data_IF_900854176225
#
_entry.id   IF_900854176225
#
_cell.length_a   1.000
_cell.length_b   1.000
_cell.length_c   1.000
_cell.angle_alpha   90.00
_cell.angle_beta   90.00
_cell.angle_gamma   90.00
#
_symmetry.space_group_name_H-M   'P 1'
#
loop_
_entity.id
_entity.type
_entity.pdbx_description
1 polymer ?
#
# COMPACT_ATOMS: atom_id res chain seq x y z
N UNK A 1 -16.55 -52.87 24.54
CA UNK A 1 -16.65 -51.91 25.56
C UNK A 1 -15.13 -51.54 25.51
N UNK A 2 -14.53 -50.69 24.80
CA UNK A 2 -12.90 -50.58 25.04
C UNK A 2 -12.16 -50.11 26.17
N UNK A 3 -11.62 -50.85 26.37
CA UNK A 3 -10.77 -50.18 27.51
C UNK A 3 -10.30 -49.10 27.44
N UNK A 4 -10.00 -47.57 28.39
CA UNK A 4 -9.66 -46.16 28.48
C UNK A 4 -8.02 -46.53 27.60
N UNK A 5 -7.60 -47.65 28.48
CA UNK A 5 -5.80 -47.71 27.43
C UNK A 5 -6.16 -47.87 26.02
N UNK A 6 -6.84 -48.77 26.10
CA UNK A 6 -6.89 -49.02 24.35
C UNK A 6 -7.02 -48.20 23.17
N UNK A 7 -7.78 -47.23 23.99
CA UNK A 7 -8.77 -45.82 23.45
C UNK A 7 -7.67 -45.05 23.14
N UNK A 8 -6.62 -44.82 24.35
CA UNK A 8 -5.31 -43.64 24.45
C UNK A 8 -4.15 -44.05 23.82
N UNK A 9 -4.14 -45.89 23.20
CA UNK A 9 -3.22 -46.40 22.23
C UNK A 9 -3.71 -45.99 20.89
N UNK A 10 -4.93 -46.24 20.88
CA UNK A 10 -5.32 -46.12 19.48
C UNK A 10 -4.80 -44.45 18.92
N UNK A 11 -5.48 -43.38 19.86
CA UNK A 11 -5.60 -42.66 19.28
C UNK A 11 -3.86 -41.82 19.13
N UNK A 12 -3.07 -42.26 20.21
CA UNK A 12 -1.70 -42.18 19.74
C UNK A 12 -0.87 -42.75 18.50
N UNK A 13 -1.51 -44.12 17.79
CA UNK A 13 -1.23 -44.44 16.35
C UNK A 13 -1.76 -43.83 15.78
N UNK A 14 -2.81 -43.19 15.87
CA UNK A 14 -3.74 -42.74 14.54
C UNK A 14 -2.83 -40.64 14.43
N UNK A 15 -2.16 -40.34 15.46
CA UNK A 15 -1.78 -38.99 15.51
C UNK A 15 -0.47 -39.19 15.26
N UNK A 16 0.31 -40.59 15.21
CA UNK A 16 1.63 -41.01 14.96
C UNK A 16 1.60 -41.01 13.36
N UNK A 17 0.32 -42.24 12.60
CA UNK A 17 0.46 -42.11 11.16
C UNK A 17 -0.34 -40.71 10.64
N UNK A 18 -0.98 -40.00 11.01
CA UNK A 18 -1.27 -38.33 10.38
C UNK A 18 -0.22 -37.57 10.59
N UNK A 19 0.50 -37.69 11.35
CA UNK A 19 2.04 -36.59 12.34
C UNK A 19 2.96 -37.01 10.55
N UNK A 20 3.02 -38.74 10.55
CA UNK A 20 4.20 -38.91 9.41
C UNK A 20 3.35 -38.86 8.15
N UNK A 21 2.39 -38.94 7.56
CA UNK A 21 1.52 -38.73 5.91
C UNK A 21 1.55 -37.31 6.14
N UNK A 22 1.45 -36.29 7.31
CA UNK A 22 1.12 -35.46 6.77
C UNK A 22 2.85 -34.16 6.37
N UNK A 23 3.60 -35.08 7.24
CA UNK A 23 5.15 -35.00 6.48
C UNK A 23 5.90 -34.89 5.52
N UNK A 24 4.77 -36.69 5.20
CA UNK A 24 5.88 -37.10 4.02
C UNK A 24 5.16 -36.03 2.81
N UNK A 25 3.64 -36.00 2.95
CA UNK A 25 2.97 -34.87 2.01
C UNK A 25 2.90 -33.62 1.99
N UNK A 26 4.22 -32.58 2.61
CA UNK A 26 3.97 -31.73 3.21
C UNK A 26 3.72 -30.70 1.60
N UNK A 27 3.86 -31.16 0.38
CA UNK A 27 3.20 -30.02 -0.59
C UNK A 27 1.86 -30.50 -0.71
N UNK A 28 1.16 -31.53 -0.62
CA UNK A 28 -0.71 -31.59 -0.69
C UNK A 28 -0.76 -30.78 0.32
N UNK A 29 -0.17 -30.63 1.75
CA UNK A 29 -0.51 -29.96 3.34
C UNK A 29 -0.57 -28.43 2.44
N UNK A 30 0.83 -28.15 2.02
CA UNK A 30 0.90 -26.20 1.47
C UNK A 30 0.22 -26.15 0.20
N UNK A 31 0.13 -27.11 -0.58
CA UNK A 31 -0.84 -26.62 -1.77
C UNK A 31 -2.35 -26.87 -1.22
N UNK A 32 -3.09 -27.92 -0.09
CA UNK A 32 -4.34 -27.63 0.21
C UNK A 32 -4.67 -25.99 0.80
N UNK A 33 -3.64 -25.74 2.08
CA UNK A 33 -3.55 -24.34 2.60
C UNK A 33 -3.18 -23.39 1.89
N UNK A 34 -2.76 -23.33 0.80
CA UNK A 34 -2.63 -22.62 -0.36
C UNK A 34 -4.07 -21.84 -1.03
N UNK A 35 -4.47 -23.03 -1.20
CA UNK A 35 -6.30 -22.92 -1.92
C UNK A 35 -6.75 -22.47 -0.95
N UNK A 36 -6.80 -22.70 0.33
CA UNK A 36 -7.93 -22.27 1.32
C UNK A 36 -7.19 -20.91 1.54
N UNK A 37 -6.13 -20.26 1.23
CA UNK A 37 -5.68 -19.28 1.82
C UNK A 37 -6.16 -17.98 0.02
N UNK A 38 -6.01 -18.59 -0.61
CA UNK A 38 -6.68 -17.98 -1.95
C UNK A 38 -7.77 -18.13 -1.78
N UNK A 39 -8.97 -18.79 -1.84
CA UNK A 39 -10.74 -18.23 -1.46
C UNK A 39 -10.33 -17.63 -0.95
N UNK A 40 -10.33 -17.56 0.26
CA UNK A 40 -10.26 -16.40 1.35
C UNK A 40 -9.98 -14.96 1.15
N UNK A 41 -8.70 -14.85 0.37
CA UNK A 41 -7.87 -14.10 -0.03
C UNK A 41 -8.38 -12.47 -0.43
N UNK A 42 -9.48 -13.07 -1.27
CA UNK A 42 -10.90 -11.77 -1.71
C UNK A 42 -11.45 -11.11 -0.40
N UNK A 43 -11.98 -11.62 0.11
CA UNK A 43 -12.51 -11.97 1.80
C UNK A 43 -11.11 -10.80 2.65
N UNK A 44 -9.84 -11.63 2.97
CA UNK A 44 -8.69 -10.55 3.64
C UNK A 44 -9.10 -9.30 3.09
N UNK A 45 -8.79 -9.32 1.86
CA UNK A 45 -8.60 -8.18 0.91
C UNK A 45 -9.83 -7.19 1.31
N UNK A 46 -11.07 -7.51 0.92
CA UNK A 46 -11.77 -6.64 1.58
C UNK A 46 -12.35 -6.18 2.76
N UNK A 47 -11.34 -7.17 3.76
CA UNK A 47 -11.58 -6.51 5.13
C UNK A 47 -10.56 -5.39 5.06
N UNK A 48 -9.26 -6.01 4.96
CA UNK A 48 -7.91 -4.76 4.71
C UNK A 48 -8.76 -3.54 4.22
N UNK A 49 -9.44 -3.36 2.56
CA UNK A 49 -10.08 -2.36 1.98
C UNK A 49 -11.12 -1.79 2.80
N UNK A 50 -12.17 -2.63 3.76
CA UNK A 50 -12.80 -1.70 4.55
C UNK A 50 -12.36 -0.93 5.38
N UNK A 51 -11.14 -1.37 6.49
CA UNK A 51 -10.56 -1.09 7.22
C UNK A 51 -9.87 0.50 7.15
N UNK A 52 -9.34 0.72 5.64
CA UNK A 52 -8.46 1.39 5.05
C UNK A 52 -9.72 2.85 4.98
N UNK A 53 -10.93 2.27 3.92
CA UNK A 53 -11.87 3.43 3.39
C UNK A 53 -12.66 3.87 5.01
N UNK A 54 -12.84 2.56 5.70
CA UNK A 54 -13.21 3.31 7.53
C UNK A 54 -12.96 4.98 7.51
N UNK A 55 -11.76 4.91 7.49
CA UNK A 55 -10.89 6.17 8.30
C UNK A 55 -11.61 7.69 7.10
N UNK A 56 -11.53 7.79 6.41
CA UNK A 56 -12.13 8.75 5.27
C UNK A 56 -13.44 8.80 5.22
N UNK A 57 -14.08 7.70 5.44
CA UNK A 57 -15.68 7.60 5.68
C UNK A 57 -16.17 8.30 7.16
N UNK A 58 -15.12 7.47 8.09
CA UNK A 58 -15.57 7.93 9.59
C UNK A 58 -15.27 9.57 10.08
N UNK A 59 -14.07 10.11 8.34
CA UNK A 59 -14.13 11.40 8.13
C UNK A 59 -15.38 12.38 8.10
N UNK A 60 -15.71 11.86 6.59
CA UNK A 60 -17.30 12.04 6.12
C UNK A 60 -18.75 12.14 7.49
N UNK A 61 -18.11 11.05 8.07
CA UNK A 61 -20.06 10.94 9.28
C UNK A 61 -19.44 11.89 10.39
N UNK A 62 -18.10 12.04 10.90
CA UNK A 62 -18.04 13.23 11.68
C UNK A 62 -18.45 14.66 11.35
N UNK A 63 -17.93 14.93 9.83
CA UNK A 63 -18.08 16.22 9.05
C UNK A 63 -20.21 16.23 9.25
N UNK A 64 -20.37 15.17 8.32
CA UNK A 64 -22.02 15.27 8.28
C UNK A 64 -23.20 15.19 9.39
N UNK A 65 -22.14 15.04 11.12
CA UNK A 65 -23.05 14.59 11.98
C UNK A 65 -22.60 16.16 12.72
N UNK A 66 -22.02 16.96 12.33
CA UNK A 66 -21.78 18.49 12.68
C UNK A 66 -22.22 19.02 12.07
N UNK A 67 -22.83 19.01 10.59
CA UNK A 67 -23.21 19.83 10.19
C UNK A 67 -24.91 19.44 10.67
N UNK A 68 -25.17 18.26 10.24
CA UNK A 68 -26.65 17.70 10.89
C UNK A 68 -26.89 18.54 12.72
N UNK A 69 -26.64 18.62 13.10
CA UNK A 69 -26.57 19.22 14.46
C UNK A 69 -26.88 20.20 14.70
N UNK A 70 -26.74 21.34 13.53
CA UNK A 70 -26.99 22.68 12.88
C UNK A 70 -28.70 22.46 12.75
N UNK A 71 -29.14 21.60 12.46
CA UNK A 71 -31.14 21.14 12.05
C UNK A 71 -31.79 21.06 13.24
N UNK A 72 -32.71 20.99 13.42
CA UNK A 72 -34.17 21.42 14.55
C UNK A 72 -34.11 19.95 14.32
N UNK A 73 -34.51 19.52 15.46
CA UNK A 73 -34.32 18.55 15.87
C UNK A 73 -35.64 17.10 15.16
N UNK A 74 -36.31 17.87 14.79
CA UNK A 74 -37.29 17.21 14.38
C UNK A 74 -36.64 16.56 12.43
N UNK A 75 -36.15 17.41 12.16
CA UNK A 75 -34.94 17.14 10.59
C UNK A 75 -33.61 16.76 10.61
N UNK A 76 -32.99 16.26 11.60
CA UNK A 76 -31.99 15.50 11.92
C UNK A 76 -32.08 13.68 10.94
N UNK A 77 -31.01 13.47 9.88
CA UNK A 77 -31.06 12.53 9.63
C UNK A 77 -30.67 11.45 10.32
N UNK A 78 -31.60 9.99 10.54
CA UNK A 78 -30.80 9.01 11.12
C UNK A 78 -29.28 8.69 11.08
N UNK A 79 -29.18 7.98 12.37
CA UNK A 79 -27.41 7.94 12.10
C UNK A 79 -26.97 6.61 11.08
N UNK A 80 -28.16 5.67 10.04
CA UNK A 80 -28.16 4.99 9.36
C UNK A 80 -27.76 5.69 7.99
N UNK A 81 -28.40 6.60 7.81
CA UNK A 81 -28.64 7.67 6.32
C UNK A 81 -27.12 8.22 6.16
N UNK A 82 -26.83 8.80 7.76
CA UNK A 82 -25.50 9.32 7.87
C UNK A 82 -24.52 8.33 7.47
N UNK A 83 -24.24 7.60 7.70
CA UNK A 83 -23.59 6.67 7.17
C UNK A 83 -23.12 6.30 5.84
N UNK A 84 -24.66 5.69 5.42
CA UNK A 84 -24.85 5.48 3.48
C UNK A 84 -24.11 6.63 3.35
N UNK A 85 -24.66 7.68 3.08
CA UNK A 85 -24.29 9.28 2.41
C UNK A 85 -22.77 9.21 2.42
N UNK A 86 -22.37 9.37 3.82
CA UNK A 86 -21.08 9.17 4.31
C UNK A 86 -20.29 7.92 2.97
N UNK A 87 -20.64 7.04 3.16
CA UNK A 87 -19.95 5.51 2.32
C UNK A 87 -19.77 6.20 0.82
N UNK A 88 -21.09 6.57 0.47
CA UNK A 88 -21.54 7.18 -1.45
C UNK A 88 -20.42 8.33 -1.26
N UNK A 89 -20.19 9.23 -0.67
CA UNK A 89 -19.61 10.31 -0.81
C UNK A 89 -18.51 10.14 -0.90
N UNK A 90 -17.78 9.30 -0.21
CA UNK A 90 -16.35 8.97 -0.15
C UNK A 90 -15.73 8.27 -1.17
N UNK A 91 -17.01 6.99 -1.84
CA UNK A 91 -16.77 6.38 -3.07
C UNK A 91 -16.78 7.36 -4.43
N UNK A 92 -17.40 8.08 -4.20
CA UNK A 92 -17.58 8.83 -5.25
C UNK A 92 -16.32 9.92 -5.35
N UNK A 93 -16.00 10.31 -4.28
CA UNK A 93 -14.56 10.75 -4.10
C UNK A 93 -13.35 9.97 -4.90
N UNK A 94 -13.16 9.06 -4.22
CA UNK A 94 -12.06 7.91 -4.58
C UNK A 94 -12.16 7.89 -6.38
N UNK A 95 -13.59 7.19 -7.21
CA UNK A 95 -13.94 7.30 -8.04
C UNK A 95 -13.53 8.61 -9.40
N UNK A 96 -13.47 9.54 -8.51
CA UNK A 96 -13.42 11.18 -8.93
C UNK A 96 -12.00 11.36 -9.51
N UNK A 97 -11.04 10.98 -8.37
CA UNK A 97 -9.78 10.88 -7.87
C UNK A 97 -9.24 9.92 -9.33
N UNK A 98 -9.67 8.84 -9.42
CA UNK A 98 -9.62 7.61 -10.03
C UNK A 98 -9.55 8.54 -11.54
N UNK A 99 -11.00 8.54 -12.11
CA UNK A 99 -10.91 8.99 -13.75
C UNK A 99 -9.96 10.74 -13.57
N UNK A 100 -10.01 11.45 -12.42
CA UNK A 100 -8.91 12.57 -12.80
C UNK A 100 -7.91 11.72 -13.11
N UNK A 101 -6.83 11.16 -12.23
CA UNK A 101 -5.73 10.08 -12.55
C UNK A 101 -5.68 9.66 -14.08
N UNK A 102 -6.75 9.09 -14.21
CA UNK A 102 -6.94 8.61 -16.00
C UNK A 102 -6.81 9.70 -16.89
N UNK A 103 -8.11 10.34 -16.74
CA UNK A 103 -7.86 11.62 -18.15
C UNK A 103 -6.66 12.83 -17.92
N UNK A 104 -5.70 12.69 -16.72
CA UNK A 104 -4.77 13.54 -16.64
C UNK A 104 -3.54 12.82 -17.87
N UNK A 105 -3.58 11.39 -17.02
CA UNK A 105 -1.66 10.55 -17.18
C UNK A 105 -1.76 10.02 -18.42
N UNK A 106 -3.22 9.49 -18.77
CA UNK A 106 -3.21 8.63 -20.05
C UNK A 106 -3.17 9.53 -21.60
N UNK A 107 -3.45 10.73 -21.59
CA UNK A 107 -2.88 11.51 -22.76
C UNK A 107 -1.68 12.34 -22.56
N UNK A 108 -1.11 12.50 -21.66
CA UNK A 108 0.30 12.93 -21.70
C UNK A 108 1.02 11.71 -21.86
N UNK A 109 1.04 10.69 -21.07
CA UNK A 109 1.56 9.20 -21.67
C UNK A 109 2.14 9.42 -22.66
N UNK A 110 0.98 9.42 -23.59
CA UNK A 110 0.06 9.09 -25.06
C UNK A 110 1.15 10.21 -25.86
N UNK A 111 0.85 11.40 -25.78
CA UNK A 111 1.60 12.57 -26.08
C UNK A 111 3.12 12.09 -26.22
N UNK A 112 3.57 12.26 -25.10
CA UNK A 112 4.85 11.93 -24.56
C UNK A 112 4.90 10.35 -25.34
N UNK A 113 4.89 9.31 -25.47
CA UNK A 113 5.34 8.32 -25.97
C UNK A 113 5.10 8.65 -27.80
N UNK A 114 4.35 9.71 -28.21
CA UNK A 114 4.32 9.62 -29.69
C UNK A 114 5.37 10.78 -29.88
N UNK A 115 5.94 11.48 -28.97
CA UNK A 115 7.00 12.71 -29.36
C UNK A 115 8.56 11.77 -29.15
N UNK A 116 8.21 11.13 -28.37
CA UNK A 116 9.80 10.42 -28.38
C UNK A 116 10.04 8.93 -28.79
N UNK A 117 9.20 8.56 -29.68
CA UNK A 117 9.33 7.61 -30.81
C UNK A 117 9.89 7.73 -32.09
N UNK A 118 9.99 9.22 -32.49
CA UNK A 118 10.61 10.15 -33.73
C UNK A 118 11.78 10.44 -33.27
N UNK A 119 11.89 10.94 -32.38
CA UNK A 119 13.11 11.47 -31.31
C UNK A 119 14.47 10.06 -31.43
N UNK A 120 13.93 8.97 -30.98
CA UNK A 120 14.51 7.77 -30.52
C UNK A 120 15.09 7.12 -32.31
N UNK A 121 14.25 7.41 -33.18
CA UNK A 121 14.70 6.77 -34.32
C UNK A 121 15.60 7.88 -35.44
N UNK A 122 15.74 9.44 -35.10
CA UNK A 122 16.80 10.04 -35.62
C UNK A 122 17.85 9.88 -35.14
N UNK A 123 17.98 10.24 -33.33
CA UNK A 123 19.06 10.45 -32.77
C UNK A 123 20.08 8.81 -32.48
N UNK A 124 19.13 7.90 -32.40
CA UNK A 124 20.06 6.85 -32.16
C UNK A 124 21.11 6.63 -32.65
N UNK A 125 21.69 7.44 -34.12
CA UNK A 125 22.81 6.62 -34.62
C UNK A 125 23.84 7.82 -34.21
N UNK A 126 23.29 8.73 -33.63
CA UNK A 126 23.79 10.02 -33.06
C UNK A 126 24.50 9.47 -31.85
N UNK A 127 23.65 8.64 -30.93
CA UNK A 127 24.05 8.09 -29.49
C UNK A 127 25.16 6.89 -29.62
N UNK A 128 25.01 6.09 -30.89
CA UNK A 128 25.64 5.57 -30.99
C UNK A 128 26.88 5.64 -31.59
N UNK A 129 27.30 6.12 -32.57
CA UNK A 129 28.78 7.33 -33.08
C UNK A 129 29.36 7.98 -31.74
N UNK A 130 28.39 8.49 -30.81
CA UNK A 130 28.90 9.28 -29.77
C UNK A 130 29.84 8.50 -28.41
N UNK A 131 28.76 7.11 -28.00
CA UNK A 131 29.52 6.27 -27.63
C UNK A 131 30.41 5.00 -27.89
N UNK A 132 30.34 4.81 -29.13
CA UNK A 132 31.70 4.84 -29.47
C UNK A 132 32.75 5.36 -29.41
N UNK A 133 32.65 6.81 -29.68
CA UNK A 133 33.51 7.62 -29.61
C UNK A 133 34.42 7.85 -28.77
N UNK A 134 33.37 7.68 -27.22
CA UNK A 134 34.10 7.59 -26.01
C UNK A 134 34.65 6.34 -25.21
N UNK A 135 34.56 5.20 -26.61
CA UNK A 135 34.84 3.67 -26.32
C UNK A 135 34.22 3.03 -25.27
N UNK A 136 32.82 3.09 -25.81
CA UNK A 136 31.68 2.21 -24.95
C UNK A 136 31.30 1.42 -25.64
N UNK A 137 31.67 0.05 -26.07
CA UNK A 137 31.02 -1.22 -26.36
C UNK A 137 29.73 -1.35 -26.03
N UNK A 138 28.91 -0.46 -27.28
CA UNK A 138 27.30 -0.69 -27.23
C UNK A 138 26.54 -2.16 -26.91
N UNK A 139 27.55 -3.16 -27.35
CA UNK A 139 27.26 -4.08 -27.70
C UNK A 139 27.45 -4.91 -26.11
N UNK A 140 28.25 -4.62 -25.28
CA UNK A 140 28.79 -4.66 -24.11
C UNK A 140 27.75 -4.40 -23.09
N UNK A 141 27.43 -3.31 -23.51
CA UNK A 141 26.60 -2.46 -22.63
C UNK A 141 25.05 -3.25 -22.52
N UNK A 142 25.01 -3.57 -23.94
CA UNK A 142 23.58 -4.43 -23.81
C UNK A 142 23.82 -5.88 -23.42
N UNK A 143 25.00 -6.68 -23.28
CA UNK A 143 24.75 -7.76 -22.80
C UNK A 143 24.70 -7.62 -21.09
N UNK A 144 24.83 -6.51 -20.75
CA UNK A 144 24.83 -6.59 -19.08
C UNK A 144 23.38 -6.05 -18.67
N UNK A 145 23.15 -5.49 -19.75
CA UNK A 145 21.12 -5.35 -19.70
C UNK A 145 20.36 -6.51 -19.97
N UNK A 146 20.67 -7.48 -20.39
CA UNK A 146 20.17 -8.96 -20.62
C UNK A 146 19.44 -9.31 -19.60
N UNK A 147 17.80 -9.06 -19.60
CA UNK A 147 17.18 -10.13 -18.34
C UNK A 147 17.54 -11.76 -18.91
N UNK A 148 17.06 -12.71 -18.57
CA UNK A 148 17.65 -14.27 -19.17
C UNK A 148 16.33 -14.56 -19.83
N UNK A 149 16.04 -13.86 -20.64
CA UNK A 149 15.05 -14.23 -22.04
C UNK A 149 15.42 -13.49 -22.80
N UNK A 150 16.49 -14.50 -23.77
CA UNK A 150 15.81 -14.60 -25.17
C UNK A 150 15.98 -13.29 -26.49
N UNK A 151 16.40 -12.03 -26.05
CA UNK A 151 15.87 -10.85 -26.88
C UNK A 151 17.75 -11.03 -27.92
N UNK A 152 17.17 -11.51 -28.89
CA UNK A 152 18.54 -11.70 -30.16
C UNK A 152 18.60 -10.22 -30.46
N UNK A 153 20.16 -10.20 -30.95
CA UNK A 153 20.92 -9.20 -31.05
C UNK A 153 20.30 -8.12 -32.10
N UNK A 154 20.61 -6.54 -31.70
CA UNK A 154 20.32 -5.55 -32.38
C UNK A 154 20.60 -4.22 -31.62
N UNK A 155 22.11 -4.10 -30.95
CA UNK A 155 22.31 -3.32 -30.36
C UNK A 155 21.18 -1.92 -29.45
N UNK A 156 21.43 -0.84 -29.54
CA UNK A 156 20.50 0.10 -28.84
C UNK A 156 19.20 -0.03 -29.15
N UNK A 157 19.06 -0.08 -30.61
CA UNK A 157 17.63 -0.74 -31.25
C UNK A 157 16.81 -2.00 -30.64
N UNK A 158 17.57 -3.29 -29.99
CA UNK A 158 17.36 -4.34 -29.18
C UNK A 158 16.86 -3.49 -28.05
N UNK A 159 17.38 -2.68 -26.85
CA UNK A 159 17.41 -1.99 -25.63
C UNK A 159 15.91 -0.88 -25.95
N UNK A 160 15.55 -0.81 -26.80
CA UNK A 160 14.43 0.38 -27.24
C UNK A 160 13.23 -0.69 -27.44
N UNK A 161 13.35 -1.12 -28.38
CA UNK A 161 12.69 -2.52 -28.84
C UNK A 161 12.30 -2.77 -27.60
N UNK A 162 13.02 -3.61 -26.49
CA UNK A 162 13.12 -3.93 -25.11
C UNK A 162 12.37 -2.94 -24.24
N UNK A 163 12.99 -1.69 -24.06
CA UNK A 163 11.92 -0.77 -23.34
C UNK A 163 10.56 -0.29 -23.68
N UNK A 164 10.31 -0.30 -24.61
CA UNK A 164 9.07 0.15 -25.58
C UNK A 164 8.21 -0.67 -25.19
N UNK A 165 8.93 -2.41 -26.07
CA UNK A 165 8.15 -3.19 -25.96
C UNK A 165 7.64 -3.77 -25.05
N UNK A 166 8.73 -3.96 -23.68
CA UNK A 166 8.44 -4.33 -22.45
C UNK A 166 7.11 -3.79 -21.52
N UNK A 167 7.68 -1.85 -21.60
CA UNK A 167 6.68 -1.54 -21.48
C UNK A 167 5.14 -1.82 -22.10
N UNK A 168 5.41 -1.79 -23.11
CA UNK A 168 3.81 -2.30 -23.95
C UNK A 168 3.11 -3.60 -23.73
N UNK A 169 3.97 -4.47 -23.68
CA UNK A 169 4.06 -5.68 -23.09
C UNK A 169 3.52 -5.92 -21.79
N UNK A 170 4.04 -5.21 -20.67
CA UNK A 170 3.67 -5.20 -19.25
C UNK A 170 2.44 -4.24 -19.14
N UNK A 171 2.28 -3.60 -19.84
CA UNK A 171 0.77 -2.81 -19.82
C UNK A 171 -0.26 -3.92 -20.40
N UNK A 172 -0.12 -4.51 -21.71
CA UNK A 172 -0.79 -5.49 -22.14
C UNK A 172 -0.46 -6.49 -21.14
N UNK A 173 0.11 -7.03 -20.72
CA UNK A 173 0.46 -8.84 -20.00
C UNK A 173 -0.27 -8.04 -18.42
N UNK A 174 0.02 -6.61 -17.81
CA UNK A 174 -1.35 -6.11 -16.85
C UNK A 174 -2.77 -5.43 -17.18
N UNK A 175 -3.01 -5.52 -18.66
CA UNK A 175 -4.49 -5.89 -18.93
C UNK A 175 -4.91 -6.79 -18.63
N UNK A 176 -3.99 -8.09 -19.37
CA UNK A 176 -4.21 -9.46 -19.47
C UNK A 176 -4.99 -10.26 -17.64
N UNK A 177 -3.61 -9.83 -17.01
CA UNK A 177 -3.85 -9.85 -15.72
C UNK A 177 -4.68 -9.32 -15.30
N UNK A 178 -4.92 -8.31 -15.28
CA UNK A 178 -6.50 -7.49 -14.90
C UNK A 178 -7.57 -7.91 -14.90
N UNK A 179 -8.09 -9.09 -15.79
CA UNK A 179 -9.06 -10.09 -15.81
C UNK A 179 -9.40 -10.65 -14.67
N UNK A 180 -8.66 -11.11 -13.95
CA UNK A 180 -8.81 -12.15 -12.78
C UNK A 180 -8.23 -10.86 -11.56
N UNK A 181 -7.30 -9.83 -11.48
CA UNK A 181 -7.34 -9.14 -10.59
C UNK A 181 -8.75 -8.15 -10.31
N UNK A 182 -9.15 -7.31 -11.19
CA UNK A 182 -10.46 -7.14 -11.58
C UNK A 182 -11.43 -7.64 -10.92
N UNK A 183 -11.58 -9.29 -10.68
CA UNK A 183 -12.89 -10.14 -10.56
C UNK A 183 -12.19 -10.00 -9.12
N UNK A 184 -11.23 -10.31 -8.22
CA UNK A 184 -10.86 -10.34 -7.49
C UNK A 184 -11.44 -9.26 -6.40
N UNK A 185 -10.73 -8.07 -6.99
CA UNK A 185 -10.99 -6.81 -6.44
C UNK A 185 -11.99 -6.26 -6.59
N UNK A 186 -13.04 -6.56 -7.52
CA UNK A 186 -14.69 -6.14 -7.63
C UNK A 186 -14.93 -7.34 -6.13
N UNK A 187 -14.87 -8.29 -5.98
CA UNK A 187 -14.96 -8.92 -4.82
C UNK A 187 -14.68 -8.12 -3.81
N UNK A 188 -13.70 -7.78 -3.38
CA UNK A 188 -12.88 -7.58 -2.57
C UNK A 188 -13.58 -6.04 -2.11
N UNK A 189 -13.80 -5.20 -3.30
CA UNK A 189 -14.93 -3.78 -2.81
C UNK A 189 -16.16 -3.96 -2.56
N UNK A 190 -16.92 -4.97 -3.29
CA UNK A 190 -18.07 -5.40 -2.60
C UNK A 190 -18.17 -5.81 -1.32
N UNK A 191 -17.23 -6.49 -0.89
CA UNK A 191 -16.70 -7.10 0.83
C UNK A 191 -16.60 -6.01 1.30
N UNK A 192 -16.04 -4.83 1.19
CA UNK A 192 -15.41 -3.51 2.03
C UNK A 192 -16.37 -2.78 2.04
N UNK A 193 -17.47 -2.02 0.89
CA UNK A 193 -18.62 -1.56 0.98
C UNK A 193 -19.67 -2.51 2.01
N UNK A 194 -20.10 -3.53 1.89
CA UNK A 194 -20.91 -4.45 2.88
C UNK A 194 -20.18 -4.63 4.79
N UNK A 195 -18.89 -4.89 4.70
CA UNK A 195 -18.47 -4.64 5.76
C UNK A 195 -18.15 -3.32 6.43
N UNK A 196 -18.04 -2.25 5.54
CA UNK A 196 -18.06 -0.68 6.29
C UNK A 196 -19.86 -0.33 6.47
N UNK A 197 -20.99 -0.60 5.70
CA UNK A 197 -22.28 -0.76 6.34
C UNK A 197 -22.86 -0.81 7.34
N UNK A 198 -22.33 -2.25 7.57
CA UNK A 198 -22.96 -3.14 8.87
C UNK A 198 -21.39 -3.06 9.84
N UNK A 199 -20.85 -2.15 9.67
CA UNK A 199 -19.49 -2.16 10.55
C UNK A 199 -19.79 -1.88 12.26
N UNK A 200 -21.16 -1.83 12.60
CA UNK A 200 -21.76 -1.28 13.63
C UNK A 200 -22.34 -2.69 14.21
N UNK A 201 -23.14 -3.54 13.73
CA UNK A 201 -23.31 -4.85 13.42
C UNK A 201 -22.92 -6.09 13.58
N UNK A 202 -21.60 -5.78 12.97
CA UNK A 202 -20.35 -7.03 12.90
C UNK A 202 -19.68 -6.88 14.46
N UNK A 203 -19.51 -5.29 14.52
CA UNK A 203 -18.85 -5.16 15.87
C UNK A 203 -19.48 -5.59 17.13
N UNK A 204 -20.66 -5.67 17.04
CA UNK A 204 -21.37 -6.17 18.44
C UNK A 204 -21.87 -7.43 18.37
N UNK A 205 -21.38 -8.08 16.62
CA UNK A 205 -21.97 -9.70 16.60
C UNK A 205 -20.44 -10.08 17.31
N UNK A 206 -19.48 -9.38 16.88
CA UNK A 206 -17.99 -9.56 17.66
C UNK A 206 -18.02 -9.93 19.16
N UNK A 207 -18.32 -8.63 19.83
CA UNK A 207 -18.12 -8.47 21.09
C UNK A 207 -19.59 -9.70 22.12
N UNK A 208 -20.44 -9.57 21.32
CA UNK A 208 -21.51 -10.47 22.00
C UNK A 208 -20.58 -12.40 21.58
N UNK A 209 -20.12 -12.62 20.70
CA UNK A 209 -19.38 -13.85 20.68
C UNK A 209 -18.49 -14.15 21.54
N UNK A 210 -17.41 -13.14 21.74
CA UNK A 210 -16.49 -12.56 23.02
C UNK A 210 -16.97 -12.86 24.02
N UNK A 211 -17.77 -12.29 24.46
CA UNK A 211 -18.32 -12.37 25.82
C UNK A 211 -19.19 -13.49 26.22
N UNK A 212 -19.32 -14.33 25.44
CA UNK A 212 -20.34 -15.27 25.74
C UNK A 212 -19.59 -16.85 25.72
N UNK A 213 -18.35 -17.11 24.74
CA UNK A 213 -17.42 -17.92 24.36
C UNK A 213 -16.15 -17.89 25.44
N UNK A 214 -15.58 -16.51 25.38
CA UNK A 214 -14.32 -16.33 26.02
C UNK A 214 -14.07 -16.04 27.10
N UNK A 215 -12.92 -16.26 27.78
CA UNK A 215 -13.02 -15.84 29.53
C UNK A 215 -12.94 -14.04 29.65
N UNK A 216 -13.14 -13.35 30.29
CA UNK A 216 -13.37 -12.38 30.53
C UNK A 216 -12.17 -11.46 30.23
N UNK A 217 -10.87 -12.26 30.94
CA UNK A 217 -9.55 -11.64 30.70
C UNK A 217 -9.23 -11.62 29.04
N UNK A 218 -9.46 -12.41 28.59
CA UNK A 218 -8.90 -12.95 26.89
C UNK A 218 -9.61 -12.26 25.92
N UNK A 219 -11.01 -11.58 26.41
CA UNK A 219 -12.24 -10.66 26.13
C UNK A 219 -11.56 -9.45 25.85
N UNK A 220 -11.31 -8.94 27.17
CA UNK A 220 -10.39 -8.03 27.44
C UNK A 220 -9.08 -7.50 26.57
N UNK A 221 -8.44 -8.32 26.70
CA UNK A 221 -6.90 -8.13 25.58
C UNK A 221 -7.13 -7.90 24.38
N UNK A 222 -8.10 -8.97 23.89
CA UNK A 222 -8.96 -9.10 22.41
C UNK A 222 -9.18 -7.56 22.20
N UNK A 223 -10.59 -7.21 23.15
CA UNK A 223 -10.77 -5.47 22.74
C UNK A 223 -9.62 -4.51 22.75
N UNK A 224 -8.67 -4.84 24.01
CA UNK A 224 -7.37 -3.86 24.31
C UNK A 224 -6.73 -3.50 22.46
N UNK A 225 -6.69 -4.62 21.94
CA UNK A 225 -5.63 -5.30 20.78
C UNK A 225 -6.38 -4.60 19.55
N UNK A 226 -7.55 -4.73 19.72
CA UNK A 226 -8.39 -4.02 17.95
C UNK A 226 -8.79 -2.85 18.35
N UNK A 227 -8.92 -2.31 19.54
CA UNK A 227 -9.23 -0.91 19.67
C UNK A 227 -7.70 -0.15 19.66
N UNK A 228 -6.83 -0.33 19.79
CA UNK A 228 -5.26 -0.02 19.71
C UNK A 228 -4.74 -0.08 18.13
N UNK A 229 -5.04 -1.35 17.68
CA UNK A 229 -5.22 -1.88 16.18
C UNK A 229 -5.61 -0.36 15.10
N UNK A 230 -7.15 0.32 15.68
CA UNK A 230 -7.95 0.48 15.04
C UNK A 230 -7.67 2.24 15.39
N UNK A 231 -6.84 2.45 15.98
CA UNK A 231 -6.54 3.88 16.66
C UNK A 231 -5.25 4.13 15.61
N UNK A 232 -4.58 3.44 15.88
CA UNK A 232 -2.81 2.97 15.11
C UNK A 232 -2.94 3.15 13.46
N UNK A 233 -3.94 2.54 13.08
CA UNK A 233 -4.07 2.39 11.62
C UNK A 233 -5.22 3.73 11.33
N UNK A 234 -5.65 4.54 11.87
CA UNK A 234 -6.93 6.00 11.90
C UNK A 234 -5.51 6.80 11.75
N UNK A 235 -4.67 6.61 12.69
CA UNK A 235 -3.59 7.50 12.62
C UNK A 235 -3.17 7.65 11.69
N UNK A 236 -2.25 6.32 10.97
CA UNK A 236 -1.10 6.33 10.07
C UNK A 236 -2.06 7.14 8.85
N UNK A 237 -3.50 6.58 8.07
CA UNK A 237 -3.70 6.88 7.37
C UNK A 237 -3.94 8.52 6.81
N UNK A 238 -4.61 8.72 8.38
CA UNK A 238 -5.16 10.21 8.14
C UNK A 238 -3.78 10.83 7.91
N UNK A 239 -2.60 10.00 8.33
CA UNK A 239 -1.62 11.51 8.41
C UNK A 239 -1.01 11.06 7.02
N UNK A 240 -0.99 9.49 6.32
CA UNK A 240 -0.57 9.62 4.73
C UNK A 240 -1.40 10.47 4.03
N UNK A 241 -3.06 10.48 4.35
CA UNK A 241 -3.65 11.12 3.17
C UNK A 241 -3.35 12.84 3.91
N UNK A 242 -3.36 13.73 4.25
CA UNK A 242 -3.08 14.55 4.83
C UNK A 242 -1.61 14.80 4.46
N UNK A 243 -0.07 13.76 4.52
CA UNK A 243 1.32 13.94 3.69
C UNK A 243 0.79 13.99 2.25
N UNK A 244 0.19 12.94 1.55
CA UNK A 244 -0.02 13.19 0.24
C UNK A 244 -0.60 14.51 -0.55
N UNK A 245 -1.97 15.09 0.43
CA UNK A 245 -2.29 16.24 -0.18
C UNK A 245 -1.09 17.62 0.40
N UNK A 246 -0.24 17.53 1.22
CA UNK A 246 0.75 18.45 1.27
C UNK A 246 1.91 18.53 0.00
N UNK A 247 1.87 17.51 -0.22
CA UNK A 247 3.54 16.77 -0.11
C UNK A 247 3.08 17.31 -1.92
N UNK A 248 1.92 16.57 -2.87
CA UNK A 248 0.87 16.95 -3.86
C UNK A 248 1.50 18.19 -4.30
N UNK A 249 0.86 19.25 -3.06
CA UNK A 249 0.12 20.57 -3.99
C UNK A 249 1.94 21.59 -3.68
N UNK A 250 2.61 20.75 -3.07
CA UNK A 250 4.10 21.43 -2.72
C UNK A 250 5.02 21.24 -4.15
N UNK A 251 4.73 20.18 -4.71
CA UNK A 251 5.82 20.04 -5.88
C UNK A 251 4.73 20.64 -6.93
N UNK A 252 3.62 20.63 -7.06
CA UNK A 252 2.61 21.51 -8.23
C UNK A 252 3.08 22.78 -7.88
N UNK A 253 3.20 23.26 -7.16
CA UNK A 253 3.37 24.79 -6.73
C UNK A 253 4.83 25.33 -6.78
N UNK A 254 6.23 24.26 -6.78
CA UNK A 254 7.61 24.28 -6.60
C UNK A 254 7.72 24.63 -8.16
N UNK A 255 7.00 22.84 -8.85
CA UNK A 255 7.26 23.19 -10.65
C UNK A 255 6.36 24.39 -11.54
N UNK A 256 5.09 24.99 -10.60
CA UNK A 256 4.74 26.32 -11.64
C UNK A 256 5.11 27.29 -11.40
N UNK A 257 5.63 27.33 -10.18
CA UNK A 257 6.42 28.71 -10.32
C UNK A 257 8.56 28.73 -10.79
N UNK A 258 9.19 27.48 -10.66
CA UNK A 258 9.90 27.30 -11.43
C UNK A 258 9.93 27.35 -13.27
N UNK A 259 8.65 26.96 -13.81
CA UNK A 259 8.20 26.75 -14.63
C UNK A 259 8.40 25.82 -15.52
N UNK A 260 8.42 24.75 -14.75
CA UNK A 260 8.55 23.45 -15.41
C UNK A 260 7.70 22.67 -15.99
N UNK A 261 7.24 21.75 -17.37
CA UNK A 261 6.86 20.82 -17.98
C UNK A 261 5.69 20.26 -16.90
N UNK A 262 4.67 19.67 -16.75
CA UNK A 262 3.61 18.69 -16.26
C UNK A 262 3.88 18.92 -14.61
N UNK A 263 3.82 20.01 -14.64
CA UNK A 263 3.72 20.28 -12.69
C UNK A 263 2.58 19.69 -11.76
N UNK A 264 1.32 20.05 -13.19
CA UNK A 264 -0.12 19.43 -12.14
C UNK A 264 -0.32 17.82 -12.17
N UNK A 265 0.32 17.46 -13.59
CA UNK A 265 0.44 15.99 -13.36
C UNK A 265 1.81 15.52 -12.74
N UNK A 266 2.81 15.96 -12.44
CA UNK A 266 3.67 15.38 -11.50
C UNK A 266 3.46 15.57 -9.85
N UNK A 267 2.70 16.66 -9.17
CA UNK A 267 2.34 16.58 -8.29
C UNK A 267 1.07 16.14 -7.74
N UNK A 268 0.16 15.52 -9.14
CA UNK A 268 -1.03 14.52 -8.68
C UNK A 268 -0.38 13.44 -8.29
N UNK A 269 0.48 12.96 -9.12
CA UNK A 269 1.16 11.48 -9.05
C UNK A 269 2.37 11.20 -7.73
N UNK A 270 2.79 12.62 -7.13
CA UNK A 270 3.41 12.37 -5.82
C UNK A 270 2.25 12.10 -5.19
N UNK A 271 1.27 12.74 -5.05
CA UNK A 271 0.38 12.94 -4.00
C UNK A 271 -0.46 10.80 -4.12
N UNK A 272 -0.09 10.35 -5.13
CA UNK A 272 -1.10 9.65 -5.45
C UNK A 272 -0.10 8.26 -4.37
N UNK A 273 1.49 8.68 -4.99
CA UNK A 273 2.17 7.89 -4.83
C UNK A 273 2.48 7.88 -3.51
N UNK A 274 2.19 8.80 -3.14
CA UNK A 274 2.88 8.98 -1.48
C UNK A 274 2.37 8.10 -0.66
N UNK A 275 0.74 7.47 -0.90
CA UNK A 275 0.40 6.22 -0.03
C UNK A 275 1.83 5.33 -0.10
N UNK A 276 2.80 5.11 -0.86
CA UNK A 276 3.63 3.91 -0.61
C UNK A 276 5.08 4.87 -0.22
N UNK A 277 5.61 4.59 0.95
CA UNK A 277 6.45 5.33 1.82
C UNK A 277 7.75 4.46 0.78
N UNK A 278 9.02 6.00 0.69
CA UNK A 278 9.75 5.64 0.24
C UNK A 278 9.94 5.51 -1.22
N UNK A 279 9.13 4.27 -1.73
CA UNK A 279 8.57 3.77 -3.18
C UNK A 279 8.49 5.21 -3.93
N UNK A 280 7.10 5.83 -3.54
CA UNK A 280 6.44 7.18 -3.88
C UNK A 280 6.91 7.84 -4.40
N UNK A 281 7.69 8.55 -3.88
CA UNK A 281 8.67 9.69 -3.72
C UNK A 281 9.74 9.44 -5.04
N UNK A 282 10.90 8.30 -5.30
CA UNK A 282 11.39 8.17 -5.97
C UNK A 282 10.60 7.73 -7.58
N UNK A 283 9.37 6.91 -7.66
CA UNK A 283 9.11 6.78 -8.80
C UNK A 283 8.36 7.88 -9.45
N UNK A 284 8.03 9.12 -8.31
CA UNK A 284 7.35 10.10 -9.17
C UNK A 284 8.58 10.84 -9.20
N UNK A 285 9.64 10.93 -8.66
CA UNK A 285 10.85 11.78 -8.99
C UNK A 285 11.10 11.23 -10.63
N UNK A 286 11.21 9.49 -10.86
CA UNK A 286 11.40 9.71 -12.09
C UNK A 286 11.03 9.61 -13.12
N UNK A 287 9.46 9.47 -12.80
CA UNK A 287 8.20 9.54 -13.80
C UNK A 287 8.68 11.21 -14.15
N UNK A 288 8.63 12.08 -13.49
CA UNK A 288 8.56 13.37 -13.36
C UNK A 288 9.87 14.08 -14.05
N UNK A 289 10.81 13.54 -14.08
CA UNK A 289 12.70 13.81 -14.75
C UNK A 289 12.67 13.03 -15.92
N UNK A 290 11.81 11.90 -16.24
CA UNK A 290 11.58 11.03 -17.90
C UNK A 290 10.28 12.16 -18.74
N UNK A 291 9.49 12.52 -18.05
CA UNK A 291 8.26 13.26 -18.81
C UNK A 291 9.07 14.69 -19.05
N UNK A 292 9.98 15.64 -18.05
CA UNK A 292 10.66 17.09 -18.39
C UNK A 292 11.73 16.38 -19.51
N UNK A 293 12.82 15.12 -18.97
CA UNK A 293 13.31 15.02 -20.27
C UNK A 293 13.16 15.08 -21.56
N UNK A 294 11.77 14.56 -22.04
CA UNK A 294 11.08 13.95 -23.30
C UNK A 294 10.52 15.70 -23.82
N UNK A 295 10.50 16.60 -23.17
CA UNK A 295 9.13 18.08 -22.83
C UNK A 295 10.37 19.36 -23.13
N UNK A 296 11.79 19.00 -22.43
CA UNK A 296 12.45 20.21 -22.30
C UNK A 296 13.60 19.29 -21.71
N UNK A 297 14.40 18.63 -22.78
CA UNK A 297 15.54 17.94 -22.06
C UNK A 297 16.79 18.97 -21.07
N UNK A 298 16.82 19.88 -21.52
CA UNK A 298 17.55 21.49 -20.76
C UNK A 298 17.05 21.11 -19.22
N UNK A 299 15.90 21.29 -19.33
CA UNK A 299 15.15 21.36 -17.55
C UNK A 299 14.94 20.01 -17.19
N UNK A 300 15.48 18.82 -17.55
CA UNK A 300 15.23 17.63 -16.70
C UNK A 300 16.30 17.87 -15.38
N UNK A 301 17.07 18.21 -15.75
CA UNK A 301 18.42 18.21 -13.98
C UNK A 301 17.96 19.00 -13.32
N UNK A 302 17.03 20.30 -13.35
CA UNK A 302 16.37 21.37 -12.33
C UNK A 302 15.45 20.43 -11.90
N UNK A 303 14.18 19.60 -12.82
CA UNK A 303 13.57 19.05 -12.45
C UNK A 303 14.16 18.16 -11.16
N UNK A 304 14.86 17.41 -11.35
CA UNK A 304 15.14 16.66 -10.47
C UNK A 304 16.03 17.48 -8.67
N UNK A 305 16.21 18.69 -9.21
CA UNK A 305 16.92 19.42 -7.87
C UNK A 305 15.85 19.76 -7.47
N UNK A 306 14.61 20.57 -8.08
CA UNK A 306 13.47 21.04 -7.06
C UNK A 306 12.94 20.03 -6.63
N UNK A 307 12.51 18.87 -7.39
CA UNK A 307 11.71 17.67 -6.65
C UNK A 307 12.85 17.26 -5.49
N UNK A 308 13.65 16.88 -5.65
CA UNK A 308 14.85 16.55 -4.08
C UNK A 308 14.70 18.05 -3.00
N UNK A 309 15.07 19.17 -3.68
CA UNK A 309 14.59 20.24 -2.53
C UNK A 309 13.02 20.17 -2.12
N UNK A 310 12.35 20.30 -2.57
CA UNK A 310 10.97 20.12 -2.08
C UNK A 310 10.97 18.47 -0.69
N UNK A 311 11.56 17.44 -1.68
CA UNK A 311 11.39 16.27 -0.68
C UNK A 311 12.10 16.53 0.48
N UNK A 312 13.71 17.41 0.40
CA UNK A 312 14.13 17.33 1.80
C UNK A 312 13.45 18.17 2.73
N UNK A 313 12.83 19.45 2.17
CA UNK A 313 11.67 20.12 3.18
C UNK A 313 11.08 19.32 3.29
N UNK A 314 10.07 18.80 3.27
CA UNK A 314 9.01 17.20 3.39
C UNK A 314 9.43 17.28 4.84
N UNK A 315 10.82 15.71 4.48
CA UNK A 315 11.42 15.15 5.31
C UNK A 315 11.95 15.78 6.46
N UNK A 316 11.92 16.85 6.75
CA UNK A 316 12.89 17.59 7.75
C UNK A 316 11.81 18.27 8.41
N UNK A 317 10.71 18.94 7.91
CA UNK A 317 9.91 19.61 7.94
C UNK A 317 8.16 19.55 8.59
N UNK A 318 8.32 18.35 7.57
CA UNK A 318 6.47 18.46 7.38
C UNK A 318 6.59 17.21 7.91
N UNK A 319 6.79 15.71 7.37
CA UNK A 319 7.26 14.56 7.79
C UNK A 319 7.05 14.40 8.95
N UNK A 320 8.14 14.49 9.96
CA UNK A 320 7.82 14.15 11.27
C UNK A 320 6.51 15.21 12.19
N UNK A 321 6.53 16.06 11.88
CA UNK A 321 5.01 16.87 12.10
C UNK A 321 3.63 16.13 12.08
N UNK A 322 3.62 15.82 11.05
CA UNK A 322 1.90 14.94 10.18
C UNK A 322 2.16 13.62 10.32
N UNK A 323 3.34 12.83 10.03
CA UNK A 323 3.02 11.08 9.91
C UNK A 323 3.99 10.67 11.48
N UNK A 324 4.87 11.37 11.63
CA UNK A 324 6.14 10.66 12.18
C UNK A 324 5.62 10.84 14.31
N UNK A 325 4.51 11.69 14.46
CA UNK A 325 4.03 11.15 15.93
C UNK A 325 2.76 10.76 16.03
N UNK A 326 2.29 9.75 14.59
CA UNK A 326 1.25 9.25 14.40
C UNK A 326 1.49 7.78 14.27
N UNK A 327 2.01 7.05 14.07
CA UNK A 327 2.88 5.86 13.76
C UNK A 327 3.58 5.27 15.31
N UNK A 328 4.32 6.30 15.93
CA UNK A 328 5.55 6.14 17.30
C UNK A 328 6.35 4.88 16.50
N UNK A 329 6.43 4.69 15.64
CA UNK A 329 7.54 3.97 15.04
C UNK A 329 9.00 4.81 14.66
N UNK A 330 10.10 4.07 14.94
CA UNK A 330 11.49 4.14 14.28
C UNK A 330 11.62 4.49 12.94
N UNK A 331 12.22 4.97 11.93
CA UNK A 331 12.47 5.09 10.73
C UNK A 331 12.76 3.67 10.39
N UNK A 332 13.76 3.35 11.16
CA UNK A 332 14.57 1.65 10.76
C UNK A 332 13.34 0.64 10.78
N UNK A 333 12.22 0.49 11.26
CA UNK A 333 11.13 -0.31 12.22
C UNK A 333 10.26 -0.13 10.86
N UNK A 334 10.30 1.00 10.14
CA UNK A 334 9.19 1.39 9.63
C UNK A 334 9.48 0.87 7.64
N UNK A 335 10.75 1.14 7.59
CA UNK A 335 11.91 0.69 6.67
C UNK A 335 11.69 -0.93 6.65
N UNK A 336 11.81 -1.56 7.67
CA UNK A 336 11.42 -3.09 7.67
C UNK A 336 10.12 -3.61 7.27
N UNK A 337 9.52 -2.75 8.15
CA UNK A 337 8.06 -3.23 7.84
C UNK A 337 7.28 -3.27 6.66
N UNK A 338 8.05 -2.03 5.33
CA UNK A 338 7.34 -1.82 4.43
C UNK A 338 8.71 -3.17 2.74
N UNK A 339 9.74 -3.12 3.32
CA UNK A 339 10.70 -4.58 2.79
C UNK A 339 9.42 -5.69 3.14
N UNK A 340 9.37 -5.98 4.31
CA UNK A 340 8.61 -7.23 4.52
C UNK A 340 7.41 -7.50 3.84
N UNK A 341 6.36 -6.66 4.28
CA UNK A 341 5.11 -6.08 3.76
C UNK A 341 5.18 -6.32 2.34
N UNK A 342 5.73 -5.32 1.72
CA UNK A 342 6.64 -5.18 -0.50
C UNK A 342 7.00 -6.12 -1.20
N UNK A 343 7.17 -7.53 0.23
CA UNK A 343 7.89 -8.75 -0.12
C UNK A 343 6.65 -9.92 -0.15
N UNK A 344 6.19 -9.66 1.04
CA UNK A 344 4.52 -10.71 0.44
C UNK A 344 3.83 -10.32 0.21
N UNK A 345 3.04 -9.06 0.00
CA UNK A 345 1.85 -8.99 -0.68
C UNK A 345 2.07 -7.53 -1.32
N UNK A 346 3.57 -7.39 -2.19
CA UNK A 346 3.17 -6.17 -3.21
C UNK A 346 3.14 -4.67 -2.21
N UNK A 347 2.94 -3.52 -3.04
CA UNK A 347 1.98 -2.66 -2.81
C UNK A 347 0.93 -2.76 -1.38
N UNK A 348 0.31 -3.20 -1.65
CA UNK A 348 -0.81 -3.40 -0.29
C UNK A 348 0.01 -3.97 0.92
N UNK A 349 0.74 -5.18 0.82
CA UNK A 349 1.37 -5.38 1.90
C UNK A 349 2.34 -3.98 2.83
N UNK A 350 3.13 -3.22 2.18
CA UNK A 350 3.71 -2.26 2.12
C UNK A 350 2.64 -0.97 3.02
N UNK A 351 1.49 -0.49 2.63
CA UNK A 351 0.31 0.07 3.42
C UNK A 351 -0.23 -1.00 4.74
N UNK A 352 -0.09 -2.09 4.36
CA UNK A 352 -0.74 -2.92 6.00
C UNK A 352 0.37 -2.78 7.02
N UNK A 353 1.38 -3.10 6.75
CA UNK A 353 2.44 -3.98 7.49
C UNK A 353 2.93 -2.75 8.01
N UNK A 354 3.03 -1.77 7.63
CA UNK A 354 4.16 -0.59 8.52
C UNK A 354 2.43 -0.45 9.93
N UNK A 355 1.51 -0.53 9.85
CA UNK A 355 0.64 -0.26 11.19
C UNK A 355 1.04 -1.44 11.94
N UNK A 356 0.31 -2.62 10.93
CA UNK A 356 0.48 -3.93 12.08
C UNK A 356 2.14 -4.19 12.77
N UNK A 357 3.01 -3.60 12.32
CA UNK A 357 4.33 -3.54 13.32
C UNK A 357 4.63 -2.65 14.18
N UNK A 358 3.37 -1.04 14.01
CA UNK A 358 3.13 -0.60 15.10
C UNK A 358 2.51 -0.58 16.13
N UNK A 359 1.54 -1.42 15.75
CA UNK A 359 0.45 -2.34 16.75
C UNK A 359 1.39 -3.30 17.72
N UNK A 360 1.86 -4.13 16.91
CA UNK A 360 2.86 -5.33 17.73
C UNK A 360 3.74 -4.62 18.65
N UNK A 361 4.94 -3.52 18.03
CA UNK A 361 5.71 -2.85 18.62
C UNK A 361 5.26 -1.96 20.00
N UNK A 362 3.85 -1.51 19.53
CA UNK A 362 3.61 -1.13 20.98
C UNK A 362 2.64 -2.02 22.05
N UNK A 363 2.44 -2.93 21.68
CA UNK A 363 2.09 -3.94 22.54
C UNK A 363 3.26 -4.78 23.39
N UNK A 364 4.19 -4.63 22.44
CA UNK A 364 5.26 -5.27 23.27
C UNK A 364 6.33 -4.66 23.93
N UNK A 365 5.80 -2.88 23.85
CA UNK A 365 6.72 -1.50 24.88
C UNK A 365 5.56 -1.85 26.03
N UNK A 366 4.44 -1.73 25.59
CA UNK A 366 3.31 -2.13 27.20
C UNK A 366 3.81 -3.38 27.53
N UNK A 367 4.02 -4.55 27.36
CA UNK A 367 4.20 -5.33 28.25
C UNK A 367 5.55 -4.92 28.48
N UNK A 368 6.44 -4.98 28.36
CA UNK A 368 7.92 -4.44 28.88
C UNK A 368 8.26 -3.52 30.11
N UNK A 369 7.24 -2.41 29.34
CA UNK A 369 6.91 -1.36 30.47
C UNK A 369 6.48 -2.17 32.15
N UNK A 370 4.91 -2.93 31.72
CA UNK A 370 4.46 -3.69 33.00
C UNK A 370 5.38 -4.68 33.67
N UNK A 371 5.98 -5.10 33.03
CA UNK A 371 6.93 -5.90 33.74
C UNK A 371 8.36 -4.99 34.32
N UNK A 372 8.45 -4.16 34.24
CA UNK A 372 9.49 -3.58 34.28
C UNK A 372 9.27 -2.99 35.74
N UNK A 373 7.80 -2.08 36.05
CA UNK A 373 6.90 -1.63 36.95
C UNK A 373 7.08 -2.69 38.09
N UNK A 374 6.91 -4.20 37.52
CA UNK A 374 5.92 -5.02 38.37
C UNK A 374 7.79 -5.57 39.41
N UNK A 375 8.80 -5.09 38.47
CA UNK A 375 9.99 -5.53 39.26
C UNK A 375 10.65 -4.12 39.77
N UNK A 376 9.95 -3.65 39.66
CA UNK A 376 10.37 -2.30 40.32
C UNK A 376 9.64 -2.39 41.55
N UNK A 377 8.10 -2.68 41.91
CA UNK A 377 7.46 -2.88 42.64
C UNK A 377 8.20 -4.51 43.78
N UNK A 378 8.38 -5.03 43.57
CA UNK A 378 9.08 -6.29 44.17
C UNK A 378 10.36 -5.72 44.95
N UNK A 379 11.14 -4.43 44.98
CA UNK A 379 11.92 -4.36 45.64
C UNK A 379 13.42 -4.84 44.89
N UNK A 380 14.74 -4.27 45.97
CA UNK A 380 15.82 -4.95 45.32
C UNK A 380 16.49 -5.53 45.89
N UNK A 381 15.70 -6.34 46.93
CA UNK A 381 16.18 -7.29 47.70
C UNK A 381 16.44 -8.83 47.02
N UNK A 382 15.82 -8.90 45.70
CA UNK A 382 16.79 -10.21 44.92
C UNK A 382 17.33 -10.10 43.69
N UNK A 383 18.19 -9.06 43.34
CA UNK A 383 19.12 -9.05 42.68
C UNK A 383 20.66 -9.63 43.07
#
# INVERSE_FOLDING_TARGET
MFDTQTRRAAALVAFGVCLYVGLSHLDVVFGVLSAVVDIFFPVLLGLGVAFVLNVPVSGMERLLRRAASALPEGRRPGDGAISAVSIVLVLLAIVGVAVLAVTMLVPQLVASARSVAPLLTERLPEIERALAANGVDVDELARLFKPASGVAAGGVQGLLNFGLGSIANSVFAAARSTVSMVSSFIFAFVIAVYVLASKRTLGRQAVRVMDAHLDPRVAFRIRHVAALASDTYSKFLSGQCLEACILGTLIFFAFSVVGLPYAGLIGFLTALFAFIPYVGAFASCAIGAFLTLLAAPEQAILCVIVYLVVQFVENQFIYPHVVGSSVGLSALWTLIAALVGGNLFGVVGIVFFIPIVAVLYELFREWTNARLAARAAEGPERA
#
